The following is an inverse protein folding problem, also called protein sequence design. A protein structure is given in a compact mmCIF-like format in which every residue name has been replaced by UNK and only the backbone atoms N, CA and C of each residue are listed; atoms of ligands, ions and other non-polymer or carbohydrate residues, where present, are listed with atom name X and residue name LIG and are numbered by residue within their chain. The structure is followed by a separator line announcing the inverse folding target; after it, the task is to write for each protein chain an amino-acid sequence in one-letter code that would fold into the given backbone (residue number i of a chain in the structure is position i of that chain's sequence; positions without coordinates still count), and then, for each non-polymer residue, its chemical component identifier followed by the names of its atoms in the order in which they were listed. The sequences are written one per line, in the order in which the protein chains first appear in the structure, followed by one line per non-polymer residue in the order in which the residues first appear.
data_IF_906895547688
#
_entry.id   IF_906895547688
#
_cell.length_a   1.000
_cell.length_b   1.000
_cell.length_c   1.000
_cell.angle_alpha   90.00
_cell.angle_beta   90.00
_cell.angle_gamma   90.00
#
_symmetry.space_group_name_H-M   'P 1'
#
loop_
_entity.id
_entity.type
_entity.pdbx_description
1 polymer ?
#
# COMPACT_ATOMS: atom_id res chain seq x y z
N UNK A 1 8.24 11.34 -6.93
CA UNK A 1 6.81 11.01 -6.96
C UNK A 1 5.96 9.95 -8.11
N UNK A 2 5.41 8.62 -8.25
CA UNK A 2 4.62 7.98 -9.22
C UNK A 2 3.00 8.04 -9.05
N UNK A 3 2.50 8.88 -9.75
CA UNK A 3 1.00 8.28 -9.79
C UNK A 3 0.70 7.10 -10.44
N UNK A 4 -0.05 5.94 -9.37
CA UNK A 4 -0.46 4.83 -9.82
C UNK A 4 -1.63 4.44 -9.58
N UNK A 5 -2.57 3.46 -10.04
CA UNK A 5 -3.75 2.92 -9.20
C UNK A 5 -3.90 1.50 -9.26
N UNK A 6 -4.32 0.88 -8.44
CA UNK A 6 -5.05 -0.53 -8.29
C UNK A 6 -5.76 -0.88 -9.13
N UNK A 7 -5.24 -2.30 -10.03
CA UNK A 7 -5.68 -2.15 -11.03
C UNK A 7 -5.28 -4.09 -11.24
N UNK A 8 -6.11 -4.50 -12.89
CA UNK A 8 -5.73 -6.06 -13.05
C UNK A 8 -4.43 -6.13 -13.74
N UNK A 9 -4.22 -7.16 -13.89
CA UNK A 9 -2.73 -7.68 -14.52
C UNK A 9 -3.02 -8.08 -16.15
N UNK A 10 -4.53 -8.15 -16.57
CA UNK A 10 -4.34 -8.16 -18.03
C UNK A 10 -3.88 -7.28 -19.16
N UNK A 11 -3.76 -7.42 -20.43
CA UNK A 11 -3.27 -6.41 -20.80
C UNK A 11 -3.97 -5.44 -21.28
N UNK A 12 -5.69 -5.70 -20.99
CA UNK A 12 -6.40 -4.25 -21.18
C UNK A 12 -6.57 -3.57 -20.08
N UNK A 13 -6.40 -4.01 -18.95
CA UNK A 13 -5.68 -3.27 -17.11
C UNK A 13 -4.92 -3.07 -18.08
N UNK A 14 -3.53 -3.08 -18.48
CA UNK A 14 -2.30 -2.06 -18.62
C UNK A 14 -2.74 -1.06 -19.73
N UNK A 15 -3.86 -1.26 -20.25
CA UNK A 15 -4.15 -0.11 -21.74
C UNK A 15 -4.71 0.71 -21.03
N UNK A 16 -5.73 0.23 -20.27
CA UNK A 16 -6.71 1.35 -19.20
C UNK A 16 -5.50 1.92 -18.56
N UNK A 17 -4.76 1.83 -17.66
CA UNK A 17 -4.24 2.63 -17.07
C UNK A 17 -3.25 3.20 -18.24
N UNK A 18 -2.35 3.03 -18.64
CA UNK A 18 -2.06 3.76 -19.87
C UNK A 18 -2.92 4.77 -20.07
N UNK A 19 -3.89 4.54 -20.85
CA UNK A 19 -5.03 6.06 -21.25
C UNK A 19 -5.10 6.78 -20.18
N UNK A 20 -5.18 6.62 -18.76
CA UNK A 20 -5.34 7.51 -18.10
C UNK A 20 -4.12 8.12 -17.62
N UNK A 21 -3.25 7.94 -18.13
CA UNK A 21 -1.89 8.69 -18.02
C UNK A 21 -1.17 8.57 -16.49
N UNK A 22 -1.27 7.77 -16.07
CA UNK A 22 -0.59 7.11 -14.72
C UNK A 22 0.75 6.79 -15.04
N UNK A 23 1.69 6.94 -14.04
CA UNK A 23 2.69 6.35 -14.26
C UNK A 23 3.27 4.81 -14.20
N UNK A 24 2.86 3.88 -12.72
CA UNK A 24 2.24 2.89 -12.25
C UNK A 24 1.21 2.17 -12.57
N UNK A 25 1.09 0.78 -12.05
CA UNK A 25 0.27 -0.20 -12.11
C UNK A 25 0.51 -1.08 -10.45
N UNK A 26 -0.57 -1.18 -9.84
CA UNK A 26 -0.59 -1.90 -8.28
C UNK A 26 -1.11 -3.25 -8.37
N UNK A 27 -1.05 -4.40 -7.86
CA UNK A 27 -1.51 -5.16 -7.81
C UNK A 27 -2.27 -5.67 -6.74
N UNK A 28 -3.44 -6.64 -6.49
CA UNK A 28 -3.81 -7.22 -5.38
C UNK A 28 -3.80 -8.71 -5.86
N UNK A 29 -3.18 -9.38 -4.78
CA UNK A 29 -3.43 -11.17 -4.73
C UNK A 29 -4.00 -10.99 -3.21
N UNK A 30 -5.35 -10.80 -2.95
CA UNK A 30 -6.06 -11.27 -2.39
C UNK A 30 -5.84 -12.11 -1.41
N UNK A 31 -6.47 -12.72 -0.13
CA UNK A 31 -6.46 -13.98 0.57
C UNK A 31 -7.28 -15.33 -0.30
N UNK A 32 -8.07 -14.51 -0.91
CA UNK A 32 -8.94 -15.62 -1.82
C UNK A 32 -8.44 -15.87 -3.21
N UNK A 33 -7.44 -15.20 -3.35
CA UNK A 33 -6.68 -15.33 -4.59
C UNK A 33 -5.56 -16.80 -5.03
N UNK A 34 -5.22 -16.95 -5.71
CA UNK A 34 -4.84 -18.30 -6.10
C UNK A 34 -3.13 -17.61 -5.86
N UNK A 35 -2.33 -17.44 -5.20
CA UNK A 35 -1.05 -17.26 -4.89
C UNK A 35 0.05 -17.95 -6.42
N UNK A 36 -0.12 -19.44 -6.43
CA UNK A 36 0.66 -19.97 -7.45
C UNK A 36 0.29 -19.62 -9.05
N UNK A 37 -1.39 -19.27 -9.31
CA UNK A 37 -1.48 -19.09 -10.63
C UNK A 37 -1.02 -17.28 -10.93
N UNK A 38 -0.89 -16.60 -9.73
CA UNK A 38 -0.63 -15.47 -9.54
C UNK A 38 0.86 -15.69 -10.12
N UNK A 39 1.80 -16.26 -9.51
CA UNK A 39 2.97 -16.61 -9.26
C UNK A 39 3.13 -16.74 -11.10
N UNK A 40 2.51 -17.60 -11.50
CA UNK A 40 2.76 -18.50 -13.07
C UNK A 40 3.16 -17.14 -14.41
N UNK A 41 1.77 -16.20 -14.12
CA UNK A 41 2.13 -15.25 -14.84
C UNK A 41 2.50 -13.78 -14.66
N UNK A 42 3.33 -13.93 -13.77
CA UNK A 42 4.27 -12.98 -13.61
C UNK A 42 5.48 -12.77 -14.79
N UNK A 43 5.70 -13.46 -15.13
CA UNK A 43 6.80 -13.32 -16.56
C UNK A 43 5.95 -12.41 -17.94
N UNK A 44 4.47 -13.04 -18.20
CA UNK A 44 3.77 -12.64 -18.94
C UNK A 44 3.48 -10.64 -18.54
N UNK A 45 2.91 -10.88 -17.03
CA UNK A 45 2.94 -9.45 -16.97
C UNK A 45 4.14 -8.17 -16.89
N UNK A 46 5.46 -9.37 -16.55
CA UNK A 46 6.67 -8.35 -16.62
C UNK A 46 6.73 -7.53 -18.08
N UNK A 47 6.28 -8.44 -18.87
CA UNK A 47 6.23 -7.98 -20.62
C UNK A 47 5.01 -7.26 -20.80
N UNK A 48 4.32 -7.12 -20.05
CA UNK A 48 2.76 -6.26 -20.14
C UNK A 48 3.47 -4.92 -19.75
N UNK A 49 4.29 -4.69 -18.34
CA UNK A 49 4.41 -3.84 -17.88
C UNK A 49 5.59 -2.69 -18.26
N UNK A 50 6.65 -3.49 -19.14
CA UNK A 50 7.72 -3.68 -19.95
C UNK A 50 6.77 -2.40 -21.81
N UNK A 51 6.27 -3.70 -22.18
CA UNK A 51 5.20 -3.14 -23.34
C UNK A 51 4.40 -1.62 -23.30
N UNK A 52 4.08 -1.19 -21.85
CA UNK A 52 3.03 -0.29 -21.55
C UNK A 52 3.88 0.83 -21.22
N UNK A 53 5.10 0.47 -20.58
CA UNK A 53 6.12 1.63 -19.76
C UNK A 53 5.42 1.98 -18.54
N UNK A 54 4.94 0.94 -17.86
CA UNK A 54 4.12 0.81 -16.63
C UNK A 54 4.65 -0.40 -15.26
N UNK A 55 5.77 0.37 -14.83
CA UNK A 55 5.95 -0.52 -13.57
C UNK A 55 4.86 -0.83 -12.71
N UNK A 56 5.62 -1.81 -11.99
CA UNK A 56 4.54 -2.30 -11.23
C UNK A 56 5.10 -1.45 -10.17
N UNK A 57 4.51 -1.20 -9.27
CA UNK A 57 4.96 -0.28 -8.18
C UNK A 57 4.59 -1.40 -6.43
N UNK A 58 3.69 -2.08 -6.39
CA UNK A 58 3.86 -3.02 -5.05
C UNK A 58 2.64 -4.06 -5.51
N UNK A 59 3.01 -4.93 -5.06
CA UNK A 59 1.92 -6.19 -4.41
C UNK A 59 1.20 -6.52 -3.37
N UNK A 60 0.18 -6.12 -3.13
CA UNK A 60 -0.81 -6.32 -1.88
C UNK A 60 -1.72 -7.30 -1.66
N UNK A 61 -1.43 -8.29 -0.30
CA UNK A 61 -2.27 -9.45 -0.04
C UNK A 61 -2.54 -9.38 1.66
N UNK A 62 -3.99 -8.69 1.05
CA UNK A 62 -5.04 -8.59 2.21
C UNK A 62 -5.69 -9.08 2.74
N UNK A 63 -5.76 -9.23 4.15
CA UNK A 63 -7.35 -10.34 4.86
C UNK A 63 -6.40 -11.32 4.68
N UNK A 64 -5.01 -12.21 4.86
CA UNK A 64 -5.18 -13.26 4.79
C UNK A 64 -4.66 -13.79 6.64
N UNK A 65 -5.25 -14.69 7.21
CA UNK A 65 -4.75 -15.06 8.35
C UNK A 65 -3.64 -15.83 8.15
N UNK A 66 -2.85 -15.76 9.14
CA UNK A 66 -1.48 -16.00 9.13
C UNK A 66 -0.80 -16.87 10.36
N UNK A 67 -1.66 -16.90 11.45
CA UNK A 67 -1.36 -17.36 12.42
C UNK A 67 -2.89 -18.05 12.92
N UNK A 68 -3.00 -18.73 13.31
CA UNK A 68 -4.05 -19.75 14.16
C UNK A 68 -4.58 -19.24 14.91
N UNK A 69 -5.40 -20.19 15.76
CA UNK A 69 -6.43 -19.74 17.07
C UNK A 69 -5.22 -20.01 18.26
N UNK A 70 -4.32 -20.50 18.29
CA UNK A 70 -3.09 -21.24 19.40
C UNK A 70 -2.19 -20.35 19.08
N UNK A 71 -1.83 -19.38 17.77
CA UNK A 71 -0.68 -18.47 17.28
C UNK A 71 0.34 -19.13 16.97
N UNK A 72 0.50 -20.23 16.84
CA UNK A 72 1.02 -21.33 15.36
C UNK A 72 1.08 -20.48 13.99
N UNK A 73 2.44 -20.38 13.44
CA UNK A 73 2.72 -19.54 11.70
C UNK A 73 1.80 -20.65 10.96
N UNK A 74 1.01 -20.05 10.04
CA UNK A 74 0.18 -21.20 9.09
C UNK A 74 1.30 -21.27 8.20
N UNK A 75 1.46 -22.33 7.80
CA UNK A 75 3.06 -23.01 6.63
C UNK A 75 2.66 -22.37 5.51
N UNK A 76 1.12 -22.51 4.71
CA UNK A 76 0.39 -22.40 3.94
C UNK A 76 0.75 -21.09 3.62
N UNK A 77 0.61 -20.03 4.60
CA UNK A 77 0.37 -18.43 4.08
C UNK A 77 1.12 -18.25 3.91
N UNK A 78 2.45 -18.83 4.63
CA UNK A 78 4.03 -18.24 4.28
C UNK A 78 4.72 -19.09 2.66
N UNK A 79 4.18 -19.79 2.44
CA UNK A 79 4.18 -20.17 0.80
C UNK A 79 3.75 -19.26 0.10
N UNK A 80 2.06 -18.98 0.80
CA UNK A 80 1.78 -18.17 -0.65
C UNK A 80 2.09 -16.64 -0.41
N UNK A 81 2.52 -16.29 0.29
CA UNK A 81 3.66 -14.95 0.51
C UNK A 81 4.22 -14.66 -0.29
N UNK A 82 5.51 -15.71 0.16
CA UNK A 82 6.51 -16.36 -0.83
C UNK A 82 6.25 -16.16 -2.50
N UNK A 83 4.91 -16.72 -2.68
CA UNK A 83 4.75 -16.64 -3.88
C UNK A 83 4.81 -15.41 -4.54
N UNK A 84 3.86 -14.69 -3.88
CA UNK A 84 3.67 -13.16 -4.14
C UNK A 84 5.16 -12.40 -4.12
N UNK A 85 6.18 -12.73 -3.22
CA UNK A 85 7.70 -12.03 -2.98
C UNK A 85 8.37 -12.14 -4.23
N UNK A 86 8.19 -13.82 -4.68
CA UNK A 86 8.82 -14.25 -5.85
C UNK A 86 8.03 -13.58 -7.47
N UNK A 87 6.85 -13.54 -7.79
CA UNK A 87 6.22 -12.82 -8.56
C UNK A 87 6.64 -11.35 -8.71
N UNK A 88 7.12 -10.66 -7.22
CA UNK A 88 7.39 -9.60 -7.21
C UNK A 88 8.70 -9.11 -7.82
N UNK A 89 9.55 -10.24 -7.46
CA UNK A 89 10.58 -10.23 -7.58
C UNK A 89 10.90 -10.47 -9.46
N UNK A 90 10.07 -11.17 -10.05
CA UNK A 90 10.58 -11.62 -11.44
C UNK A 90 9.81 -10.23 -12.22
N UNK A 91 8.87 -9.52 -11.76
CA UNK A 91 7.77 -8.14 -12.01
C UNK A 91 8.87 -7.23 -11.94
N UNK A 92 10.22 -7.07 -11.20
CA UNK A 92 10.63 -6.00 -10.65
C UNK A 92 9.95 -4.66 -9.61
N UNK A 93 8.98 -5.90 -9.30
CA UNK A 93 8.33 -4.66 -7.96
C UNK A 93 8.69 -4.80 -6.83
N UNK A 94 8.99 -3.21 -6.23
CA UNK A 94 9.90 -3.28 -4.93
C UNK A 94 9.41 -3.66 -4.27
N UNK A 95 7.84 -3.79 -3.66
CA UNK A 95 7.29 -3.67 -2.58
C UNK A 95 6.20 -4.88 -2.34
N UNK A 96 6.14 -5.69 -1.59
CA UNK A 96 5.09 -6.55 -0.85
C UNK A 96 4.32 -6.03 -0.12
N UNK A 97 3.60 -5.84 -0.14
CA UNK A 97 2.07 -5.49 1.33
C UNK A 97 1.79 -6.60 2.11
N UNK A 98 1.58 -7.00 3.28
CA UNK A 98 1.05 -8.04 3.82
C UNK A 98 0.86 -7.23 5.53
N UNK A 99 -0.07 -8.09 6.33
CA UNK A 99 -0.09 -7.70 7.82
C UNK A 99 -0.10 -9.12 8.21
N UNK A 100 -0.64 -9.30 9.52
CA UNK A 100 0.07 -10.26 10.49
C UNK A 100 -1.34 -9.87 11.52
N UNK A 101 -2.53 -11.17 11.62
CA UNK A 101 -3.59 -11.21 12.01
C UNK A 101 -3.28 -11.16 13.44
N UNK A 102 -4.10 -10.50 14.74
CA UNK A 102 -4.02 -10.31 16.42
C UNK A 102 -4.67 -12.06 16.58
N UNK A 103 -4.06 -13.10 17.48
CA UNK A 103 -5.06 -13.80 17.80
C UNK A 103 -5.25 -13.79 19.70
N UNK A 104 -6.47 -14.08 19.67
CA UNK A 104 -7.54 -13.62 20.83
C UNK A 104 -6.66 -14.09 21.94
N UNK A 105 -6.21 -15.62 21.91
CA UNK A 105 -6.02 -16.40 23.36
C UNK A 105 -4.29 -15.65 23.54
N UNK A 106 -3.29 -15.07 22.92
CA UNK A 106 -2.32 -14.56 23.29
C UNK A 106 -2.34 -13.39 23.85
N UNK A 107 -1.67 -12.56 24.55
CA UNK A 107 -1.35 -11.51 25.25
C UNK A 107 -0.60 -10.77 24.62
N UNK A 108 -1.14 -9.37 24.46
CA UNK A 108 -0.64 -8.46 23.61
C UNK A 108 0.70 -8.76 23.20
N UNK A 109 2.09 -8.51 24.32
CA UNK A 109 2.71 -9.55 23.91
C UNK A 109 3.17 -10.47 23.29
N UNK A 110 2.82 -11.43 22.96
CA UNK A 110 3.45 -12.77 22.34
C UNK A 110 2.74 -12.05 20.98
N UNK A 111 1.65 -11.83 20.86
CA UNK A 111 1.16 -10.95 19.15
C UNK A 111 2.14 -10.71 18.82
N UNK A 112 2.91 -9.83 19.21
CA UNK A 112 3.86 -8.59 18.72
C UNK A 112 5.22 -9.56 18.71
N UNK A 113 5.31 -10.62 19.25
CA UNK A 113 6.75 -11.63 19.47
C UNK A 113 6.42 -12.30 17.72
N UNK A 114 4.68 -12.97 17.77
CA UNK A 114 4.36 -13.64 16.59
C UNK A 114 4.23 -12.70 15.26
N UNK A 115 4.10 -11.77 15.30
CA UNK A 115 4.47 -10.77 14.54
C UNK A 115 6.13 -10.51 14.04
N UNK A 116 6.86 -10.26 15.47
CA UNK A 116 8.08 -10.44 14.39
C UNK A 116 9.03 -11.71 14.16
N UNK A 117 8.56 -12.87 14.48
CA UNK A 117 8.76 -14.12 13.80
C UNK A 117 8.33 -14.05 12.71
N UNK A 118 7.15 -13.99 12.20
CA UNK A 118 6.24 -13.89 10.91
C UNK A 118 7.06 -12.98 9.67
N UNK A 119 7.51 -12.00 10.14
CA UNK A 119 7.91 -10.67 9.28
C UNK A 119 9.48 -11.18 9.02
N UNK A 120 9.73 -12.06 10.40
CA UNK A 120 11.05 -11.90 9.66
C UNK A 120 11.50 -13.55 9.04
N UNK A 121 10.76 -14.34 8.49
CA UNK A 121 10.44 -15.59 7.46
C UNK A 121 10.83 -14.60 5.75
N UNK A 122 9.57 -13.86 5.85
CA UNK A 122 9.38 -12.98 5.23
C UNK A 122 10.73 -12.29 4.28
N UNK A 123 11.24 -11.41 5.47
CA UNK A 123 12.53 -10.71 5.17
C UNK A 123 13.87 -12.03 4.80
N UNK A 124 13.64 -12.75 5.38
CA UNK A 124 14.56 -13.36 4.62
C UNK A 124 14.54 -13.75 3.58
N UNK A 125 13.26 -14.06 3.07
CA UNK A 125 13.37 -14.52 1.46
C UNK A 125 13.02 -13.25 0.70
N UNK A 126 12.83 -12.20 1.18
CA UNK A 126 12.80 -11.16 0.06
C UNK A 126 14.03 -10.44 -0.42
N UNK A 127 14.91 -10.59 0.75
CA UNK A 127 16.41 -9.64 1.06
C UNK A 127 16.87 -10.23 -0.41
N UNK A 128 17.22 -11.71 -0.67
CA UNK A 128 18.13 -12.15 -1.89
C UNK A 128 16.84 -11.71 -3.41
N UNK A 129 16.29 -10.89 -2.96
CA UNK A 129 15.11 -11.15 -4.63
C UNK A 129 15.16 -9.67 -4.60
N UNK A 130 14.91 -8.59 -3.56
CA UNK A 130 15.37 -7.27 -3.97
C UNK A 130 13.98 -6.67 -3.63
N UNK A 131 13.11 -7.51 -2.94
CA UNK A 131 11.50 -7.33 -2.49
C UNK A 131 11.85 -6.37 -0.95
N UNK A 132 11.38 -5.44 -0.83
CA UNK A 132 10.79 -4.99 0.91
C UNK A 132 9.59 -5.44 1.14
N UNK A 133 9.27 -5.85 2.17
CA UNK A 133 8.32 -5.99 3.28
C UNK A 133 7.28 -4.92 3.95
N UNK A 134 6.06 -4.25 3.39
CA UNK A 134 5.62 -3.34 4.34
C UNK A 134 4.47 -3.93 4.42
N UNK A 135 3.98 -3.27 6.00
CA UNK A 135 2.98 -4.07 6.86
C UNK A 135 1.81 -2.58 6.53
N UNK A 136 0.65 -2.99 5.98
CA UNK A 136 -0.13 -2.27 5.67
C UNK A 136 -1.17 -1.59 7.36
N UNK A 137 -1.32 -0.30 7.10
CA UNK A 137 -1.88 0.47 8.44
C UNK A 137 -3.76 0.01 8.50
N UNK A 138 -4.23 -0.32 8.09
CA UNK A 138 -5.19 -0.84 8.13
C UNK A 138 -5.60 -2.22 9.23
N UNK A 139 -6.34 -2.06 10.00
CA UNK A 139 -6.82 -3.17 11.31
C UNK A 139 -7.45 -4.40 10.66
N UNK A 140 -7.71 -4.60 9.24
CA UNK A 140 -8.13 -5.38 8.93
C UNK A 140 -7.44 -6.81 8.54
N UNK A 141 -7.77 -7.85 9.71
CA UNK A 141 -6.95 -9.46 9.70
C UNK A 141 -5.26 -8.83 10.24
N UNK A 142 -5.22 -7.61 10.37
CA UNK A 142 -4.02 -7.29 11.06
C UNK A 142 -3.57 -6.49 12.33
N UNK A 143 -2.96 -7.69 13.23
CA UNK A 143 -2.48 -6.56 14.59
C UNK A 143 -1.50 -5.19 14.34
N UNK A 144 -0.46 -5.04 13.76
CA UNK A 144 0.00 -4.11 13.42
C UNK A 144 0.58 -2.92 12.81
N UNK A 145 -0.99 -2.24 12.92
CA UNK A 145 -1.84 -1.25 12.01
C UNK A 145 -1.51 0.30 12.48
N UNK A 146 -0.53 0.32 13.44
CA UNK A 146 -0.67 1.89 14.62
C UNK A 146 0.58 2.13 14.93
N UNK A 147 0.94 3.40 15.82
CA UNK A 147 2.23 3.71 15.84
C UNK A 147 2.65 2.90 17.34
N UNK A 148 1.68 2.22 17.81
CA UNK A 148 2.30 1.36 19.18
C UNK A 148 2.62 -0.14 18.86
N UNK A 149 2.46 -0.60 17.76
CA UNK A 149 2.81 -1.62 17.51
C UNK A 149 4.07 -1.81 16.51
N UNK A 150 3.74 -0.77 15.56
CA UNK A 150 5.20 -0.35 15.07
C UNK A 150 6.48 0.29 15.82
N UNK A 151 6.34 0.71 16.79
CA UNK A 151 7.51 1.35 17.62
C UNK A 151 8.45 -0.22 17.93
N UNK A 152 7.85 -1.46 18.33
CA UNK A 152 8.39 -2.27 18.92
C UNK A 152 8.81 -3.06 17.68
N UNK A 153 7.59 -3.78 16.54
CA UNK A 153 7.74 -4.75 15.21
C UNK A 153 8.91 -4.07 14.60
N UNK A 154 8.50 -2.61 14.00
CA UNK A 154 9.71 -2.08 13.52
C UNK A 154 10.91 -1.85 13.51
N UNK A 155 10.97 -2.00 15.16
CA UNK A 155 12.47 -1.52 15.89
C UNK A 155 12.83 -3.28 15.87
N UNK A 156 12.51 -3.83 16.27
CA UNK A 156 12.93 -5.15 16.04
C UNK A 156 13.22 -5.48 14.81
N UNK A 157 12.69 -5.20 13.65
CA UNK A 157 12.91 -5.63 12.20
C UNK A 157 13.47 -3.83 11.30
N UNK A 158 14.34 -3.30 11.49
CA UNK A 158 14.63 -2.41 10.43
C UNK A 158 14.17 -2.37 9.08
N UNK A 159 14.49 -3.17 7.99
CA UNK A 159 13.82 -3.45 7.59
C UNK A 159 12.98 -3.59 7.04
N UNK A 160 12.12 -3.50 7.74
CA UNK A 160 10.27 -4.04 7.64
C UNK A 160 9.70 -2.18 7.74
N UNK A 161 9.04 -2.05 6.23
CA UNK A 161 8.43 -0.60 5.78
C UNK A 161 7.02 -0.44 6.49
N UNK A 162 5.83 0.63 6.03
CA UNK A 162 4.45 0.26 5.79
C UNK A 162 4.03 1.00 4.65
N UNK A 163 2.98 0.27 4.46
CA UNK A 163 1.97 0.45 3.38
C UNK A 163 1.17 1.55 3.86
N UNK A 164 0.93 2.97 3.70
CA UNK A 164 0.27 3.63 4.40
C UNK A 164 -1.07 4.35 3.46
N UNK A 165 -2.39 4.26 4.81
CA UNK A 165 -3.12 4.80 4.04
C UNK A 165 -3.96 5.81 4.75
N UNK A 166 -4.01 6.87 4.43
CA UNK A 166 -4.72 7.65 5.54
C UNK A 166 -6.04 7.39 6.19
N UNK A 167 -6.63 7.15 5.14
CA UNK A 167 -8.43 6.73 5.47
C UNK A 167 -8.57 5.75 6.61
N UNK A 168 -7.42 5.10 6.86
CA UNK A 168 -7.25 4.31 8.22
C UNK A 168 -7.04 4.86 9.45
N UNK A 169 -6.83 6.10 9.29
CA UNK A 169 -6.73 6.84 10.34
C UNK A 169 -8.23 7.75 10.89
N UNK A 170 -9.48 7.68 10.01
CA UNK A 170 -10.58 8.10 10.71
C UNK A 170 -11.32 7.31 11.12
N UNK A 171 -10.85 5.93 10.42
CA UNK A 171 -11.86 4.51 10.91
C UNK A 171 -11.50 4.37 12.75
N UNK A 172 -10.73 4.93 13.27
CA UNK A 172 -10.80 4.88 14.93
C UNK A 172 -10.83 5.91 15.81
N UNK A 173 -11.95 6.14 15.11
CA UNK A 173 -12.88 7.58 16.19
C UNK A 173 -12.14 8.80 16.35
N UNK A 174 -10.99 9.06 15.29
CA UNK A 174 -10.07 10.31 16.18
C UNK A 174 -9.16 10.34 16.40
N UNK A 175 -8.96 9.12 17.57
CA UNK A 175 -7.53 9.29 18.42
C UNK A 175 -6.32 8.78 17.36
N UNK A 176 -6.14 8.52 16.30
CA UNK A 176 -5.34 8.21 15.03
C UNK A 176 -5.10 9.58 14.35
N UNK A 177 -4.02 10.18 14.08
CA UNK A 177 -3.47 11.51 13.65
C UNK A 177 -2.81 11.30 12.39
N UNK A 178 -3.31 11.14 11.26
CA UNK A 178 -2.19 10.92 10.04
C UNK A 178 -1.23 11.77 9.89
N UNK A 179 -0.98 13.05 10.32
CA UNK A 179 -0.15 14.04 9.57
C UNK A 179 1.14 13.94 10.95
N UNK A 180 0.64 13.44 11.92
CA UNK A 180 1.06 13.10 13.21
C UNK A 180 2.41 11.48 12.30
N UNK A 181 1.12 10.80 12.30
CA UNK A 181 1.86 9.37 11.88
C UNK A 181 2.79 10.06 10.92
N UNK A 182 2.36 10.12 9.53
CA UNK A 182 3.47 10.49 8.83
C UNK A 182 4.71 11.53 9.29
N UNK A 183 4.77 12.09 9.86
CA UNK A 183 5.53 13.08 10.69
C UNK A 183 6.88 11.88 11.06
N UNK A 184 6.25 11.46 12.22
CA UNK A 184 7.03 10.28 13.13
C UNK A 184 7.52 8.72 11.90
N UNK A 185 6.93 8.21 11.21
CA UNK A 185 6.78 6.72 10.60
C UNK A 185 7.33 7.29 8.99
N UNK A 186 6.73 9.00 8.89
CA UNK A 186 6.99 8.51 7.07
C UNK A 186 8.40 8.15 6.51
N UNK A 187 9.54 8.14 6.56
CA UNK A 187 10.98 7.44 6.63
C UNK A 187 11.03 6.11 6.44
N UNK A 188 9.60 5.41 7.08
CA UNK A 188 9.53 4.02 6.78
C UNK A 188 8.63 3.91 5.68
N UNK A 189 7.91 4.44 5.48
CA UNK A 189 6.62 4.78 4.26
C UNK A 189 7.67 3.98 2.74
N UNK A 190 7.02 3.14 2.47
CA UNK A 190 7.90 2.00 1.22
C UNK A 190 6.40 2.20 -0.01
N UNK A 191 5.33 2.56 0.40
CA UNK A 191 4.27 2.33 -0.28
C UNK A 191 3.21 3.32 0.02
N UNK A 192 2.43 4.15 -1.04
CA UNK A 192 0.99 5.10 -0.40
C UNK A 192 0.00 5.21 -1.14
N UNK A 193 -1.18 4.45 -0.59
CA UNK A 193 -2.30 5.18 -1.25
C UNK A 193 -3.16 6.28 -0.66
N UNK A 194 -3.84 6.43 -2.21
CA UNK A 194 -5.06 7.50 -2.26
C UNK A 194 -6.14 7.00 -2.29
N UNK A 195 -7.18 6.63 -1.12
CA UNK A 195 -8.80 6.86 -0.94
C UNK A 195 -8.48 7.76 0.29
N UNK A 196 -9.85 8.55 -0.77
CA UNK A 196 -10.94 9.41 0.21
C UNK A 196 -11.24 8.91 1.11
N UNK A 197 -11.59 9.97 2.28
CA UNK A 197 -12.12 9.81 3.47
C UNK A 197 -13.85 10.49 4.24
N UNK A 198 -14.81 9.84 4.07
CA UNK A 198 -15.98 10.65 4.62
C UNK A 198 -16.57 9.94 5.99
N UNK A 199 -16.52 10.85 7.07
CA UNK A 199 -16.51 10.42 8.35
C UNK A 199 -17.76 11.34 9.30
N UNK A 200 -18.72 11.01 9.23
CA UNK A 200 -19.57 12.01 9.93
C UNK A 200 -20.40 11.72 11.38
N UNK A 201 -19.71 11.86 12.93
CA UNK A 201 -19.79 11.92 13.46
C UNK A 201 -19.57 10.92 14.04
N UNK A 202 -17.85 10.34 13.89
CA UNK A 202 -17.43 9.47 14.14
C UNK A 202 -17.72 7.59 12.57
N UNK A 203 -19.14 8.20 12.00
CA UNK A 203 -19.40 6.87 11.43
C UNK A 203 -18.87 7.04 9.90
N UNK A 204 -18.71 6.08 9.28
CA UNK A 204 -17.93 6.15 7.87
C UNK A 204 -19.34 6.20 7.18
N UNK A 205 -19.23 7.52 6.33
CA UNK A 205 -19.88 7.74 5.37
C UNK A 205 -20.09 7.12 4.21
N UNK A 206 -18.38 7.53 3.18
CA UNK A 206 -18.21 6.69 2.22
C UNK A 206 -16.68 6.96 1.58
N UNK A 207 -16.23 6.61 0.72
CA UNK A 207 -14.69 6.56 0.65
C UNK A 207 -14.81 7.36 -0.41
N UNK A 208 -15.09 8.87 -0.80
CA UNK A 208 -15.33 9.43 -2.35
C UNK A 208 -13.84 9.38 -2.80
N UNK A 209 -14.11 10.14 -4.23
CA UNK A 209 -12.86 10.48 -4.64
C UNK A 209 -11.78 11.56 -4.14
N UNK A 210 -10.42 11.28 -4.09
CA UNK A 210 -9.47 12.17 -3.75
C UNK A 210 -9.93 13.72 -3.56
N UNK A 211 -10.08 14.49 -3.03
CA UNK A 211 -10.41 15.84 -3.20
C UNK A 211 -11.91 16.36 -2.87
N UNK A 212 -12.77 15.16 -3.19
CA UNK A 212 -14.18 15.24 -2.26
C UNK A 212 -14.54 14.58 -0.82
N UNK A 213 -13.60 14.11 -0.12
CA UNK A 213 -12.90 14.00 0.69
C UNK A 213 -12.88 14.88 2.37
N UNK A 214 -12.48 14.53 3.31
CA UNK A 214 -11.82 15.23 4.37
C UNK A 214 -10.11 15.25 4.67
N UNK A 215 -9.73 14.71 4.06
CA UNK A 215 -8.11 14.32 4.01
C UNK A 215 -7.87 15.65 3.50
N UNK A 216 -6.52 16.02 3.91
CA UNK A 216 -6.43 17.43 3.91
C UNK A 216 -4.78 17.33 2.60
N UNK A 217 -4.81 16.45 1.78
CA UNK A 217 -4.26 16.01 0.55
C UNK A 217 -2.87 16.69 0.58
N UNK A 218 -3.05 18.30 0.10
CA UNK A 218 -1.82 18.92 0.16
C UNK A 218 -0.57 19.15 1.44
N UNK A 219 -1.47 18.97 2.47
CA UNK A 219 -0.56 18.64 3.84
C UNK A 219 0.25 17.04 3.63
N UNK A 220 -0.58 16.30 3.08
CA UNK A 220 0.14 15.14 2.95
C UNK A 220 1.01 14.90 1.86
N UNK A 221 1.08 15.79 0.86
CA UNK A 221 1.81 15.49 -0.11
C UNK A 221 3.30 16.06 0.15
N UNK A 222 3.35 17.59 0.69
CA UNK A 222 4.16 18.07 1.09
C UNK A 222 4.72 17.38 2.53
N UNK A 223 4.10 16.64 2.95
CA UNK A 223 5.04 15.80 4.01
C UNK A 223 5.38 15.06 3.72
N UNK A 224 5.29 13.90 2.61
CA UNK A 224 5.89 13.06 2.09
C UNK A 224 7.22 13.64 1.39
N UNK A 225 7.01 15.12 0.89
CA UNK A 225 8.13 15.64 0.28
C UNK A 225 9.11 15.71 1.13
N UNK A 226 8.69 16.02 2.63
CA UNK A 226 9.68 16.45 3.58
C UNK A 226 10.60 15.35 3.90
N UNK A 227 9.98 14.22 4.01
CA UNK A 227 10.04 12.44 4.08
C UNK A 227 11.11 11.94 3.03
N UNK A 228 11.31 12.96 2.00
CA UNK A 228 11.90 12.31 0.94
C UNK A 228 11.63 10.67 0.47
N UNK A 229 10.29 10.78 0.61
CA UNK A 229 9.57 9.74 -0.34
C UNK A 229 9.61 9.36 -1.77
N UNK A 230 10.22 8.72 -2.46
CA UNK A 230 10.17 8.24 -3.83
C UNK A 230 9.07 7.39 -4.27
N UNK A 231 8.51 6.57 -3.77
CA UNK A 231 7.74 5.71 -4.28
C UNK A 231 6.48 6.21 -4.49
N UNK A 232 5.85 5.02 -4.74
CA UNK A 232 4.35 5.81 -5.87
C UNK A 232 3.37 5.79 -4.82
N UNK A 233 1.99 6.57 -4.81
CA UNK A 233 1.43 6.86 -4.07
C UNK A 233 0.00 6.48 -5.39
N UNK A 234 -0.42 5.18 -4.88
CA UNK A 234 -1.74 4.64 -6.00
C UNK A 234 -3.10 4.79 -5.45
N UNK A 235 -3.68 4.85 -6.57
CA UNK A 235 -5.37 5.62 -6.64
C UNK A 235 -6.26 4.37 -5.93
N UNK A 236 -6.50 3.85 -4.96
CA UNK A 236 -7.16 2.42 -4.24
C UNK A 236 -9.22 3.20 -4.77
N UNK A 237 -9.92 3.12 -5.69
CA UNK A 237 -10.94 3.24 -5.74
C UNK A 237 -12.65 2.53 -4.37
N UNK A 238 -12.31 2.84 -3.53
CA UNK A 238 -13.41 2.03 -2.36
C UNK A 238 -14.69 2.13 -2.24
N UNK A 239 -15.12 3.55 -2.79
CA UNK A 239 -16.82 4.50 -2.64
C UNK A 239 -17.79 2.73 -3.37
N UNK A 240 -18.80 2.07 -2.18
CA UNK A 240 -19.80 1.75 -2.43
C UNK A 240 -21.11 2.85 -3.52
N UNK A 241 -20.72 4.17 -3.50
CA UNK A 241 -21.27 4.97 -4.48
C UNK A 241 -21.04 5.44 -5.62
N UNK A 242 -19.58 5.41 -6.05
CA UNK A 242 -18.57 5.89 -6.79
C UNK A 242 -18.17 4.33 -7.57
N UNK A 243 -19.27 3.93 -8.46
CA UNK A 243 -19.16 2.72 -9.22
C UNK A 243 -19.59 3.22 -10.83
N UNK A 244 -18.96 2.16 -11.59
CA UNK A 244 -18.95 2.41 -12.86
C UNK A 244 -19.02 3.85 -13.35
N UNK A 245 -19.85 4.12 -14.14
CA UNK A 245 -19.40 5.84 -15.13
C UNK A 245 -19.03 6.70 -13.97
N UNK A 246 -19.83 6.86 -12.52
CA UNK A 246 -19.57 7.46 -11.51
C UNK A 246 -17.98 7.18 -10.88
N UNK A 247 -17.71 5.76 -10.89
CA UNK A 247 -16.52 5.37 -10.45
C UNK A 247 -15.40 5.93 -11.94
N UNK A 248 -15.43 5.79 -13.17
CA UNK A 248 -14.70 6.38 -14.00
C UNK A 248 -14.69 8.12 -13.40
N UNK A 249 -15.25 8.49 -13.32
CA UNK A 249 -15.48 10.02 -12.77
C UNK A 249 -14.83 10.56 -12.20
N UNK A 250 -14.56 9.80 -10.85
CA UNK A 250 -14.26 9.14 -9.79
C UNK A 250 -12.52 9.69 -9.94
N UNK A 251 -11.95 8.55 -10.29
CA UNK A 251 -10.83 8.37 -11.22
C UNK A 251 -10.49 9.64 -11.51
N UNK A 252 -11.19 10.19 -12.62
CA UNK A 252 -10.64 11.06 -13.34
C UNK A 252 -10.32 12.77 -12.46
N UNK A 253 -10.82 12.52 -11.67
CA UNK A 253 -11.55 13.53 -10.49
C UNK A 253 -10.00 13.44 -9.78
N UNK A 254 -10.01 11.96 -9.18
CA UNK A 254 -8.74 11.68 -8.50
C UNK A 254 -7.20 12.59 -9.21
N UNK A 255 -7.26 11.96 -10.07
CA UNK A 255 -6.05 12.31 -10.97
C UNK A 255 -5.83 13.57 -10.97
N UNK A 256 -6.69 14.41 -11.74
CA UNK A 256 -6.72 16.07 -11.93
C UNK A 256 -6.33 16.74 -10.31
N UNK A 257 -7.18 15.90 -9.56
CA UNK A 257 -6.73 16.70 -8.07
C UNK A 257 -5.47 16.65 -7.61
N UNK A 258 -4.83 15.50 -7.66
CA UNK A 258 -3.39 14.52 -7.28
C UNK A 258 -2.22 14.98 -7.79
N UNK A 259 -2.53 14.82 -9.06
CA UNK A 259 -1.48 15.26 -10.17
C UNK A 259 -0.60 16.64 -10.23
N UNK A 260 -1.15 17.57 -9.87
CA UNK A 260 -0.52 19.32 -9.12
C UNK A 260 0.33 18.90 -8.73
N UNK A 261 0.25 18.18 -7.67
CA UNK A 261 0.97 18.13 -6.05
C UNK A 261 1.74 17.13 -6.15
N UNK A 262 2.52 16.36 -7.63
CA UNK A 262 3.34 15.80 -7.91
C UNK A 262 4.43 16.25 -9.00
N UNK A 263 5.48 16.50 -8.29
CA UNK A 263 6.64 17.04 -9.02
C UNK A 263 7.32 16.19 -10.14
N UNK A 264 6.93 16.41 -11.65
CA UNK A 264 7.98 16.04 -12.29
C UNK A 264 9.13 15.80 -12.21
N UNK A 265 9.65 14.60 -12.54
CA UNK A 265 11.05 14.21 -12.52
C UNK A 265 12.08 15.01 -13.18
N UNK A 266 11.72 15.59 -14.12
CA UNK A 266 12.66 16.42 -14.73
C UNK A 266 12.62 17.73 -14.72
N UNK A 267 12.07 18.05 -13.43
CA UNK A 267 11.71 19.33 -13.05
C UNK A 267 13.09 20.25 -12.22
N UNK A 268 13.61 21.14 -13.16
CA UNK A 268 14.60 21.90 -12.82
C UNK A 268 14.16 23.55 -12.39
N UNK A 269 14.54 23.59 -11.35
CA UNK A 269 13.91 25.21 -10.77
C UNK A 269 14.89 26.19 -11.54
N UNK A 270 14.45 27.39 -11.88
CA UNK A 270 15.21 28.38 -12.78
C UNK A 270 15.98 29.08 -11.88
N UNK A 271 17.16 29.19 -12.33
CA UNK A 271 18.49 29.21 -11.07
C UNK A 271 17.81 30.86 -10.29
N UNK A 272 17.35 31.16 -10.43
CA UNK A 272 16.81 32.83 -9.83
C UNK A 272 16.20 32.86 -8.68
N UNK A 273 15.85 31.68 -7.72
CA UNK A 273 15.27 31.77 -6.79
C UNK A 273 16.13 32.01 -5.63
N UNK A 274 16.42 33.30 -5.04
CA UNK A 274 17.07 33.48 -3.86
C UNK A 274 16.39 33.91 -2.62
N UNK A 275 16.43 33.33 -1.73
CA UNK A 275 15.52 33.58 -0.62
C UNK A 275 15.44 34.84 -0.30
#
# INVERSE_FOLDING_TARGET
MKLGIISGWTEDAFQYVKNLGLDCVEFCCNYYSDSKRFLSLAPETKALSEKYGLPVASIGRWGATRLDEEGNIIEQMVEEDKDCIEAASIMGCPVFCCGCNRVEALSYYDNLQKAIEYFSILLEYARPRGVKIAIYNCGWNNFVYSDKEWEIVLGALPELGIKYDVSHCFAHGGDRNYLREIRDWGHKILHFHIKGSLYIDGVRYDDPPAGLDQTNWGAVMNMLYTKNYKGAVSIEPHSDYWKDDRGQWGIDYTIRYIRPMIMPDDYSAPIAYIP
#
